data_IF_682627218571
#
_entry.id   IF_682627218571
#
_cell.length_a   1.000
_cell.length_b   1.000
_cell.length_c   1.000
_cell.angle_alpha   90.00
_cell.angle_beta   90.00
_cell.angle_gamma   90.00
#
_symmetry.space_group_name_H-M   'P 1'
#
loop_
_entity.id
_entity.type
_entity.pdbx_description
1 polymer ?
#
# COMPACT_ATOMS: atom_id res chain seq x y z
N UNK A 1 -24.24 24.42 -26.41
CA UNK A 1 -24.51 24.61 -25.14
C UNK A 1 -25.17 23.62 -24.23
N UNK A 2 -25.52 22.20 -24.90
CA UNK A 2 -26.44 21.18 -24.60
C UNK A 2 -25.60 19.99 -24.21
N UNK A 3 -24.13 19.76 -24.23
CA UNK A 3 -23.22 18.88 -24.06
C UNK A 3 -22.12 18.93 -22.94
N UNK A 4 -22.13 20.12 -22.15
CA UNK A 4 -21.36 20.56 -21.42
C UNK A 4 -21.62 20.27 -20.46
N UNK A 5 -22.97 20.36 -19.92
CA UNK A 5 -23.63 20.11 -18.32
C UNK A 5 -23.82 18.92 -17.87
N UNK A 6 -23.55 17.51 -18.74
CA UNK A 6 -23.13 16.21 -17.97
C UNK A 6 -22.32 16.09 -17.95
N UNK A 7 -21.05 16.49 -17.75
CA UNK A 7 -19.66 15.78 -17.72
C UNK A 7 -19.44 16.69 -16.03
N UNK A 8 -20.17 18.29 -16.18
CA UNK A 8 -19.84 18.81 -14.89
C UNK A 8 -20.46 18.03 -13.81
N UNK A 9 -21.79 17.52 -13.68
CA UNK A 9 -22.50 17.03 -12.79
C UNK A 9 -21.78 15.85 -12.44
N UNK A 10 -21.55 14.87 -13.64
CA UNK A 10 -20.23 13.02 -13.34
C UNK A 10 -19.44 14.02 -12.80
N UNK A 11 -18.46 14.78 -13.00
CA UNK A 11 -17.12 15.15 -12.30
C UNK A 11 -16.97 15.27 -10.58
N UNK A 12 -18.52 16.22 -10.45
CA UNK A 12 -18.90 16.48 -8.77
C UNK A 12 -19.56 15.61 -8.40
N UNK A 13 -19.89 14.36 -9.20
CA UNK A 13 -20.25 13.49 -8.32
C UNK A 13 -18.74 12.19 -7.91
N UNK A 14 -18.19 12.37 -8.57
CA UNK A 14 -16.78 11.53 -8.88
C UNK A 14 -15.94 12.53 -7.35
N UNK A 15 -15.86 13.75 -7.50
CA UNK A 15 -15.11 14.24 -6.47
C UNK A 15 -16.02 14.52 -5.00
N UNK A 16 -17.15 14.74 -5.22
CA UNK A 16 -18.39 13.75 -3.70
C UNK A 16 -17.87 12.65 -3.94
N UNK A 17 -17.88 11.60 -3.97
CA UNK A 17 -17.54 10.05 -3.64
C UNK A 17 -15.99 10.03 -3.49
N UNK A 18 -15.51 11.20 -3.74
CA UNK A 18 -13.54 10.66 -3.40
C UNK A 18 -13.73 11.44 -2.20
N UNK A 19 -14.52 12.31 -1.69
CA UNK A 19 -14.39 13.15 -0.91
C UNK A 19 -15.49 12.13 0.47
N UNK A 20 -15.99 11.65 -0.29
CA UNK A 20 -16.45 10.35 0.99
C UNK A 20 -15.96 9.12 1.24
N UNK A 21 -15.41 8.57 0.29
CA UNK A 21 -14.17 7.97 0.82
C UNK A 21 -12.76 8.06 1.51
N UNK A 22 -13.29 9.29 1.33
CA UNK A 22 -11.83 9.81 2.31
C UNK A 22 -11.88 9.82 3.92
N UNK A 23 -13.14 9.86 4.22
CA UNK A 23 -13.50 10.06 5.96
C UNK A 23 -13.07 9.00 6.67
N UNK A 24 -13.02 7.86 5.82
CA UNK A 24 -12.55 6.74 7.43
C UNK A 24 -10.82 7.25 7.90
N UNK A 25 -10.18 7.63 6.77
CA UNK A 25 -8.71 8.19 6.94
C UNK A 25 -8.94 9.14 7.95
N UNK A 26 -9.49 10.62 7.70
CA UNK A 26 -9.58 11.26 8.57
C UNK A 26 -10.15 11.02 9.76
N UNK A 27 -11.22 10.04 10.47
CA UNK A 27 -11.75 9.72 11.79
C UNK A 27 -10.52 8.68 12.38
N UNK A 28 -9.50 8.52 11.80
CA UNK A 28 -8.27 8.07 12.41
C UNK A 28 -7.00 8.89 13.44
N UNK A 29 -7.46 10.21 12.59
CA UNK A 29 -6.78 11.20 12.80
C UNK A 29 -7.37 12.16 13.44
N UNK A 30 -8.71 11.88 14.19
CA UNK A 30 -9.33 12.39 15.27
C UNK A 30 -8.77 12.19 16.10
N UNK A 31 -7.90 10.60 16.88
CA UNK A 31 -7.81 10.03 18.18
C UNK A 31 -6.46 11.26 18.75
N UNK A 32 -5.92 12.44 17.86
CA UNK A 32 -4.50 12.90 18.86
C UNK A 32 -5.05 14.39 18.39
N UNK A 33 -6.07 14.93 19.12
CA UNK A 33 -6.63 16.26 18.87
C UNK A 33 -5.41 17.39 19.66
N UNK A 34 -4.23 17.08 20.37
CA UNK A 34 -4.05 17.07 21.38
C UNK A 34 -2.22 17.01 21.29
N UNK A 35 -1.87 16.22 20.46
CA UNK A 35 -0.56 14.88 20.28
C UNK A 35 0.28 16.09 19.50
N UNK A 36 1.54 15.95 19.39
CA UNK A 36 2.06 16.30 17.98
C UNK A 36 2.36 15.19 17.35
N UNK A 37 1.76 15.50 15.62
CA UNK A 37 1.56 14.33 14.29
C UNK A 37 2.91 13.59 14.76
N UNK A 38 3.95 13.89 15.09
CA UNK A 38 5.47 13.10 14.96
C UNK A 38 5.08 12.26 16.10
N UNK A 39 5.15 12.42 17.46
CA UNK A 39 4.71 11.84 18.10
C UNK A 39 3.70 10.85 18.03
N UNK A 40 2.69 11.17 17.77
CA UNK A 40 1.99 9.80 17.62
C UNK A 40 2.30 8.86 16.22
N UNK A 41 3.04 9.66 15.44
CA UNK A 41 3.44 8.07 14.31
C UNK A 41 4.29 7.55 14.85
N UNK A 42 5.41 8.29 15.92
CA UNK A 42 6.31 6.96 16.41
C UNK A 42 5.97 6.48 17.56
N UNK A 43 4.79 6.68 18.41
CA UNK A 43 4.10 6.26 19.08
C UNK A 43 3.59 4.30 18.05
N UNK A 44 3.24 4.75 17.20
CA UNK A 44 2.38 3.54 15.80
C UNK A 44 4.04 3.15 15.12
N UNK A 45 4.81 3.64 15.06
CA UNK A 45 6.03 3.06 14.44
C UNK A 45 6.72 1.75 15.41
N UNK A 46 7.00 2.40 17.19
CA UNK A 46 6.84 1.68 18.04
C UNK A 46 6.12 0.70 18.23
N UNK A 47 4.86 0.66 18.34
CA UNK A 47 3.50 -0.45 18.23
C UNK A 47 4.10 -1.31 17.50
N UNK A 48 3.76 -0.56 16.26
CA UNK A 48 4.30 -2.02 14.76
C UNK A 48 5.53 -2.92 14.87
N UNK A 49 6.51 -2.11 15.58
CA UNK A 49 7.60 -3.28 15.96
C UNK A 49 7.74 -4.02 16.92
N UNK A 50 6.90 -4.36 17.90
CA UNK A 50 5.99 -5.25 18.73
C UNK A 50 5.41 -6.13 17.96
N UNK A 51 4.29 -5.86 17.31
CA UNK A 51 3.30 -6.57 16.36
C UNK A 51 3.96 -7.30 15.60
N UNK A 52 5.32 -6.38 14.76
CA UNK A 52 6.16 -7.52 13.41
C UNK A 52 6.91 -8.65 14.52
N UNK A 53 7.56 -8.10 15.31
CA UNK A 53 8.18 -9.14 16.39
C UNK A 53 7.47 -10.50 16.87
N UNK A 54 6.22 -10.31 17.20
CA UNK A 54 5.76 -11.59 18.11
C UNK A 54 5.07 -12.24 16.19
N UNK A 55 4.70 -11.65 15.78
CA UNK A 55 3.98 -11.82 13.90
C UNK A 55 5.36 -13.32 13.51
N UNK A 56 6.75 -12.66 13.69
CA UNK A 56 7.56 -13.01 13.33
C UNK A 56 8.28 -14.66 13.97
N UNK A 57 8.06 -14.29 15.04
CA UNK A 57 8.43 -15.46 16.20
C UNK A 57 7.69 -16.36 16.16
N UNK A 58 6.38 -16.61 15.95
CA UNK A 58 5.33 -17.82 16.08
C UNK A 58 5.05 -18.36 14.97
N UNK A 59 6.11 -18.59 14.18
CA UNK A 59 6.64 -19.87 12.86
C UNK A 59 7.09 -21.10 13.32
N UNK A 60 6.97 -21.95 12.57
CA UNK A 60 7.10 -23.11 12.38
C UNK A 60 8.37 -22.81 11.60
N UNK A 61 9.84 -23.63 11.86
CA UNK A 61 10.92 -23.94 11.41
C UNK A 61 11.01 -23.55 10.14
N UNK A 62 10.40 -25.02 9.46
CA UNK A 62 10.03 -25.11 7.88
C UNK A 62 9.17 -23.94 7.43
N UNK A 63 8.98 -23.08 8.02
CA UNK A 63 8.61 -22.04 6.78
C UNK A 63 9.50 -20.74 6.83
N UNK A 64 10.04 -20.56 7.82
CA UNK A 64 11.33 -19.69 7.65
C UNK A 64 11.63 -18.70 6.11
N UNK A 65 11.89 -19.68 5.52
CA UNK A 65 12.42 -19.75 4.02
C UNK A 65 10.98 -19.39 3.36
N UNK A 66 9.81 -19.70 3.38
CA UNK A 66 8.86 -19.24 2.66
C UNK A 66 8.75 -17.68 3.43
N UNK A 67 8.52 -17.33 4.83
CA UNK A 67 8.17 -15.98 5.27
C UNK A 67 9.64 -15.33 4.74
N UNK A 68 10.29 -15.34 4.56
CA UNK A 68 11.54 -14.66 4.06
C UNK A 68 11.42 -14.20 2.33
N UNK A 69 10.68 -15.48 1.72
CA UNK A 69 9.92 -14.67 0.70
C UNK A 69 8.68 -13.73 0.68
N UNK A 70 7.90 -14.35 1.79
CA UNK A 70 6.57 -13.46 1.92
C UNK A 70 6.96 -11.67 2.34
N UNK A 71 7.97 -11.72 3.37
CA UNK A 71 8.71 -10.11 3.90
C UNK A 71 9.17 -9.45 2.82
N UNK A 72 9.63 -9.96 1.54
CA UNK A 72 10.24 -9.84 0.73
C UNK A 72 8.84 -8.83 0.03
N UNK A 73 7.80 -9.36 -0.46
CA UNK A 73 6.61 -9.59 -0.97
C UNK A 73 6.13 -8.36 0.40
N UNK A 74 5.78 -8.32 1.06
CA UNK A 74 5.18 -7.17 2.00
C UNK A 74 6.06 -5.45 1.93
N UNK A 75 7.57 -5.86 1.97
CA UNK A 75 8.12 -4.61 1.69
C UNK A 75 7.56 -4.02 0.68
N UNK A 76 7.10 -3.91 -0.37
CA UNK A 76 6.26 -3.10 -1.27
C UNK A 76 5.28 -3.00 -0.85
N UNK A 77 5.25 -2.19 0.15
CA UNK A 77 4.24 -1.10 0.53
C UNK A 77 4.74 -0.03 0.23
N UNK A 78 6.30 0.42 -0.60
CA UNK A 78 6.60 1.28 -1.06
C UNK A 78 5.57 1.82 -2.43
N UNK A 79 4.35 1.22 -3.27
CA UNK A 79 3.82 1.17 -3.58
C UNK A 79 2.52 2.15 -3.30
N UNK A 80 2.66 2.85 -2.58
CA UNK A 80 1.31 3.29 -2.12
C UNK A 80 2.33 4.93 -2.41
N UNK A 81 3.57 5.27 -1.78
CA UNK A 81 4.39 6.75 -1.86
C UNK A 81 4.78 6.34 -3.35
N UNK A 82 4.67 5.48 -4.84
CA UNK A 82 4.90 6.15 -5.52
C UNK A 82 3.36 6.22 -6.65
N UNK A 83 2.02 5.91 -6.27
CA UNK A 83 1.03 6.03 -6.38
C UNK A 83 0.89 7.77 -6.04
N UNK A 84 1.53 7.99 -5.04
CA UNK A 84 1.25 9.58 -4.53
C UNK A 84 1.90 10.67 -5.55
N UNK A 85 3.25 9.96 -5.79
CA UNK A 85 4.18 10.62 -6.56
C UNK A 85 3.95 10.28 -7.76
N UNK A 86 2.81 9.67 -8.21
CA UNK A 86 2.65 10.15 -9.95
C UNK A 86 1.63 10.80 -9.61
N UNK A 87 0.69 11.02 -8.76
CA UNK A 87 -0.71 11.61 -8.55
C UNK A 87 -0.27 13.29 -8.43
N UNK A 88 0.75 13.57 -8.31
CA UNK A 88 1.21 15.18 -8.21
C UNK A 88 1.38 15.76 -9.26
N UNK A 89 1.65 15.34 -10.35
CA UNK A 89 1.37 15.80 -11.89
C UNK A 89 -0.08 16.71 -12.04
N UNK A 90 -1.24 15.82 -11.17
CA UNK A 90 -2.32 16.57 -11.36
C UNK A 90 -2.36 18.01 -10.76
N UNK A 91 -1.68 17.72 -9.69
CA UNK A 91 -1.48 19.09 -8.75
C UNK A 91 -0.87 20.20 -8.95
N UNK A 92 0.28 19.69 -9.77
CA UNK A 92 1.62 21.07 -9.73
C UNK A 92 2.18 21.04 -11.22
N UNK A 93 1.87 22.67 -11.48
CA UNK A 93 2.95 22.65 -12.68
C UNK A 93 4.25 22.80 -12.67
N UNK A 94 4.83 21.68 -13.33
CA UNK A 94 6.57 21.54 -13.52
C UNK A 94 7.22 19.96 -12.28
N UNK A 95 6.17 19.32 -12.17
CA UNK A 95 6.68 18.53 -11.89
C UNK A 95 7.05 16.48 -11.95
N UNK A 96 6.92 17.26 -13.54
CA UNK A 96 7.41 16.15 -14.35
C UNK A 96 8.35 14.84 -14.21
N UNK A 97 8.93 15.29 -13.13
CA UNK A 97 10.50 14.32 -12.70
C UNK A 97 10.01 13.56 -11.97
N UNK A 98 9.38 13.77 -10.67
CA UNK A 98 8.51 13.36 -9.98
C UNK A 98 7.55 12.43 -10.47
N UNK A 99 6.87 12.75 -11.58
CA UNK A 99 5.68 11.84 -11.96
C UNK A 99 6.82 10.05 -12.78
N UNK A 100 7.55 11.07 -13.60
CA UNK A 100 8.72 9.85 -14.13
C UNK A 100 9.27 8.88 -13.28
N UNK A 101 9.77 9.31 -12.23
CA UNK A 101 10.71 8.71 -10.95
C UNK A 101 9.34 7.81 -10.21
N UNK A 102 7.88 8.54 -9.92
CA UNK A 102 6.75 7.70 -9.61
C UNK A 102 6.50 6.46 -10.24
N UNK A 103 6.22 7.00 -11.53
CA UNK A 103 5.92 5.48 -12.35
C UNK A 103 6.85 4.80 -12.80
N UNK A 104 8.71 5.10 -12.55
CA UNK A 104 9.36 4.02 -12.75
C UNK A 104 9.56 3.09 -11.22
N UNK A 105 9.33 3.82 -10.50
CA UNK A 105 9.04 3.21 -8.69
C UNK A 105 7.65 2.65 -8.84
N UNK A 106 6.60 2.76 -9.16
CA UNK A 106 5.30 1.74 -9.25
C UNK A 106 5.63 0.23 -9.75
N UNK A 107 6.29 0.82 -11.30
CA UNK A 107 6.73 -0.58 -12.36
C UNK A 107 7.74 -1.28 -11.10
N UNK A 108 8.62 -1.21 -10.22
CA UNK A 108 9.52 -1.92 -9.85
C UNK A 108 8.53 -2.48 -8.13
N UNK A 109 7.70 -1.53 -7.95
CA UNK A 109 6.82 -2.26 -6.89
C UNK A 109 6.11 -3.29 -7.17
N UNK A 110 5.39 -3.19 -8.44
CA UNK A 110 4.77 -4.20 -8.77
C UNK A 110 5.23 -5.21 -9.51
N UNK A 111 6.55 -5.29 -9.68
CA UNK A 111 7.30 -6.68 -9.89
C UNK A 111 7.91 -7.10 -8.46
N UNK A 112 8.12 -6.28 -7.15
CA UNK A 112 8.40 -7.03 -6.23
C UNK A 112 7.22 -7.79 -5.31
N UNK A 113 5.83 -7.26 -5.62
CA UNK A 113 4.68 -7.44 -5.08
C UNK A 113 4.58 -8.98 -6.20
N UNK A 114 4.33 -9.22 -7.28
CA UNK A 114 4.12 -9.93 -7.72
C UNK A 114 5.24 -11.22 -7.77
N UNK A 115 6.40 -11.04 -7.87
CA UNK A 115 7.67 -11.80 -7.89
C UNK A 115 7.45 -12.77 -6.50
N UNK A 116 7.34 -11.39 -5.56
CA UNK A 116 7.28 -12.07 -4.24
C UNK A 116 6.06 -13.10 -3.91
N UNK A 117 4.91 -12.81 -4.25
CA UNK A 117 4.15 -13.55 -3.75
C UNK A 117 3.92 -15.15 -5.25
N UNK A 118 4.48 -14.98 -6.04
CA UNK A 118 4.25 -15.79 -6.93
C UNK A 118 5.43 -17.13 -6.35
N UNK A 119 6.72 -16.63 -6.05
CA UNK A 119 7.82 -17.74 -5.38
C UNK A 119 7.04 -18.17 -4.52
N UNK A 120 6.47 -17.42 -3.19
CA UNK A 120 6.14 -18.14 -2.10
C UNK A 120 4.73 -18.70 -2.79
N UNK A 121 4.19 -18.64 -3.61
CA UNK A 121 2.98 -19.69 -3.81
C UNK A 121 3.46 -20.98 -4.29
N UNK A 122 4.79 -21.37 -5.03
CA UNK A 122 5.67 -22.37 -5.44
C UNK A 122 6.26 -22.54 -4.33
N UNK A 123 6.92 -21.90 -3.12
CA UNK A 123 7.29 -22.60 -1.96
C UNK A 123 6.53 -23.61 -1.14
N UNK A 124 5.20 -22.92 -0.87
CA UNK A 124 4.23 -22.89 0.34
C UNK A 124 3.17 -24.40 -0.61
N UNK A 125 3.35 -24.89 -1.94
CA UNK A 125 2.77 -25.79 -2.79
C UNK A 125 4.03 -26.71 -2.73
N UNK A 126 4.94 -26.79 -2.45
CA UNK A 126 5.90 -28.18 -1.89
C UNK A 126 5.37 -28.85 -0.58
N UNK A 127 4.53 -27.87 0.30
CA UNK A 127 4.23 -28.25 1.85
C UNK A 127 2.36 -29.00 1.26
N UNK A 128 1.92 -28.92 0.27
CA UNK A 128 1.01 -29.23 -0.22
C UNK A 128 0.95 -30.86 -0.12
N UNK A 129 0.91 -31.83 0.65
CA UNK A 129 0.57 -33.32 0.25
C UNK A 129 -0.23 -33.62 -0.98
N UNK A 130 0.43 -34.18 -2.08
CA UNK A 130 -0.24 -34.38 -3.18
C UNK A 130 -1.72 -34.94 -3.00
N UNK A 131 -2.92 -35.01 -3.58
CA UNK A 131 -4.12 -35.65 -3.34
C UNK A 131 -3.14 -37.30 -4.06
N UNK A 132 -3.81 -38.15 -3.07
CA UNK A 132 -3.71 -39.17 -3.53
C UNK A 132 -4.96 -40.23 -4.60
N UNK A 133 -4.81 -40.14 -6.16
CA UNK A 133 -5.26 -40.76 -6.76
C UNK A 133 -5.26 -42.02 -6.48
#
# INVERSE_FOLDING_TARGET
MKQIMPRLSAALVLAAAFALLATPAQAAAGAGAGIDPFIYLFAIFVLAIFVGYYVVWSVTPALHTPLMSVTNAVSSVIVVGALLSVGVEAAVEGAGWATVFGFLALVMASVNIFGGFLVTQRMLGMYKKKEKQ
#
